data_IF_135535320007
#
_entry.id   IF_135535320007
#
_cell.length_a   1.000
_cell.length_b   1.000
_cell.length_c   1.000
_cell.angle_alpha   90.00
_cell.angle_beta   90.00
_cell.angle_gamma   90.00
#
_symmetry.space_group_name_H-M   'P 1'
#
loop_
_entity.id
_entity.type
_entity.pdbx_description
1 polymer ?
#
# COMPACT_ATOMS: atom_id res chain seq x y z
N UNK A 1 -54.27 33.10 17.15
CA UNK A 1 -52.91 33.34 17.23
C UNK A 1 -51.81 32.83 17.92
N UNK A 2 -52.01 32.43 19.22
CA UNK A 2 -51.16 30.93 19.84
C UNK A 2 -51.17 29.89 19.70
N UNK A 3 -52.23 29.38 18.96
CA UNK A 3 -52.44 28.13 19.06
C UNK A 3 -51.10 27.22 17.57
N UNK A 4 -50.97 28.46 17.04
CA UNK A 4 -50.42 28.47 15.42
C UNK A 4 -48.89 28.33 15.68
N UNK A 5 -48.40 29.32 16.77
CA UNK A 5 -46.50 29.25 17.17
C UNK A 5 -46.60 27.80 17.80
N UNK A 6 -47.22 27.36 18.73
CA UNK A 6 -46.71 26.21 19.37
C UNK A 6 -46.79 24.89 18.53
N UNK A 7 -47.54 25.01 17.41
CA UNK A 7 -47.38 23.83 16.50
C UNK A 7 -46.31 23.81 15.26
N UNK A 8 -45.86 25.35 15.29
CA UNK A 8 -44.72 25.56 14.05
C UNK A 8 -43.37 25.34 15.45
N UNK A 9 -43.23 25.61 16.25
CA UNK A 9 -42.16 25.17 17.45
C UNK A 9 -42.02 24.15 17.37
N UNK A 10 -42.81 23.35 17.91
CA UNK A 10 -43.05 21.60 18.23
C UNK A 10 -42.18 21.00 16.58
N UNK A 11 -42.93 21.44 15.57
CA UNK A 11 -42.89 20.70 14.02
C UNK A 11 -40.88 21.46 13.77
N UNK A 12 -40.47 22.53 14.11
CA UNK A 12 -39.04 22.64 14.15
C UNK A 12 -38.22 21.80 14.95
N UNK A 13 -38.42 22.20 16.17
CA UNK A 13 -38.03 21.09 17.11
C UNK A 13 -37.65 19.51 16.84
N UNK A 14 -38.94 18.85 16.60
CA UNK A 14 -39.13 17.51 15.90
C UNK A 14 -38.06 17.41 14.00
N UNK A 15 -38.31 18.16 13.57
CA UNK A 15 -37.03 18.60 12.22
C UNK A 15 -36.08 17.87 12.44
N UNK A 16 -35.40 18.81 13.30
CA UNK A 16 -34.00 18.98 13.71
C UNK A 16 -33.35 18.28 14.60
N UNK A 17 -34.09 17.40 15.49
CA UNK A 17 -34.28 16.25 16.13
C UNK A 17 -34.13 15.00 14.98
N UNK A 18 -34.88 15.04 14.32
CA UNK A 18 -34.94 13.92 13.30
C UNK A 18 -33.55 14.18 12.20
N UNK A 19 -33.49 15.49 11.26
CA UNK A 19 -31.92 15.80 10.98
C UNK A 19 -30.94 15.21 11.49
N UNK A 20 -30.70 15.49 12.59
CA UNK A 20 -29.42 15.60 14.11
C UNK A 20 -29.30 14.13 14.03
N UNK A 21 -30.27 13.29 14.24
CA UNK A 21 -30.54 11.40 14.01
C UNK A 21 -30.33 11.04 13.00
N UNK A 22 -30.50 11.49 11.93
CA UNK A 22 -30.50 11.12 10.07
C UNK A 22 -28.77 11.44 9.99
N UNK A 23 -28.52 12.88 10.23
CA UNK A 23 -26.81 12.93 10.05
C UNK A 23 -25.84 11.95 11.34
N UNK A 24 -26.44 11.57 12.42
CA UNK A 24 -25.56 10.64 13.49
C UNK A 24 -25.60 9.40 12.90
N UNK A 25 -26.89 9.20 11.92
CA UNK A 25 -27.04 6.96 11.55
C UNK A 25 -25.61 7.77 10.28
N UNK A 26 -25.99 8.71 9.45
CA UNK A 26 -24.62 8.56 8.87
C UNK A 26 -23.14 8.38 9.22
N UNK A 27 -23.08 9.38 9.94
CA UNK A 27 -21.68 9.60 10.37
C UNK A 27 -20.90 7.85 11.16
N UNK A 28 -22.28 7.01 11.66
CA UNK A 28 -21.90 5.88 12.31
C UNK A 28 -22.05 5.15 11.32
N UNK A 29 -22.98 5.22 10.28
CA UNK A 29 -22.71 4.23 8.79
C UNK A 29 -21.46 4.31 8.47
N UNK A 30 -20.78 6.08 8.18
CA UNK A 30 -19.48 5.65 7.58
C UNK A 30 -18.53 5.30 8.67
N UNK A 31 -18.46 5.71 10.28
CA UNK A 31 -17.51 5.32 11.51
C UNK A 31 -17.78 3.59 10.91
N UNK A 32 -18.55 2.90 10.39
CA UNK A 32 -18.29 1.49 10.37
C UNK A 32 -18.19 0.73 9.14
N UNK A 33 -17.81 1.55 8.00
CA UNK A 33 -17.81 0.92 7.00
C UNK A 33 -16.30 1.44 7.05
N UNK A 34 -15.47 2.74 7.65
CA UNK A 34 -14.19 3.11 7.87
C UNK A 34 -13.60 1.43 8.73
N UNK A 35 -14.07 1.92 9.95
CA UNK A 35 -13.53 0.43 10.69
C UNK A 35 -13.27 -1.04 9.54
N UNK A 36 -14.39 -1.24 8.95
CA UNK A 36 -14.41 -2.53 8.15
C UNK A 36 -13.37 -2.46 7.15
N UNK A 37 -12.63 -0.84 6.88
CA UNK A 37 -11.67 -0.73 5.96
C UNK A 37 -10.62 -1.12 6.91
N UNK A 38 -10.36 -0.61 8.15
CA UNK A 38 -8.86 -0.94 9.02
C UNK A 38 -9.08 -2.40 8.71
N UNK A 39 -7.76 -2.59 8.19
CA UNK A 39 -6.83 -3.76 8.26
C UNK A 39 -7.27 -4.91 6.96
N UNK A 40 -7.08 -4.09 5.82
CA UNK A 40 -7.85 -4.74 4.29
C UNK A 40 -6.07 -5.36 3.94
N UNK A 41 -5.30 -4.76 3.64
CA UNK A 41 -4.12 -5.43 3.84
C UNK A 41 -3.14 -6.39 4.59
N UNK A 42 -3.76 -6.62 6.28
CA UNK A 42 -3.47 -7.36 7.15
C UNK A 42 -4.22 -8.55 6.89
N UNK A 43 -5.61 -8.14 5.97
CA UNK A 43 -6.62 -9.57 5.87
C UNK A 43 -6.47 -10.06 4.85
N UNK A 44 -6.02 -9.50 3.75
CA UNK A 44 -5.47 -9.98 2.33
C UNK A 44 -4.32 -11.44 2.77
N UNK A 45 -3.25 -10.65 3.34
CA UNK A 45 -2.11 -11.11 3.70
C UNK A 45 -2.22 -12.46 4.66
N UNK A 46 -2.89 -12.04 5.64
CA UNK A 46 -3.42 -13.50 6.58
C UNK A 46 -4.34 -14.98 5.48
N UNK A 47 -4.62 -14.35 4.30
CA UNK A 47 -5.53 -15.30 3.36
C UNK A 47 -4.74 -16.29 2.52
N UNK A 48 -3.62 -15.90 2.33
CA UNK A 48 -2.68 -15.92 1.37
C UNK A 48 -1.41 -16.41 1.57
N UNK A 49 -0.99 -16.27 2.73
CA UNK A 49 0.33 -16.72 3.33
C UNK A 49 0.10 -17.32 5.07
N UNK A 50 0.56 -18.48 5.40
CA UNK A 50 0.74 -19.31 6.48
C UNK A 50 1.73 -18.23 7.41
N UNK A 51 0.76 -17.65 8.91
CA UNK A 51 1.37 -17.19 9.73
C UNK A 51 2.69 -15.87 9.53
N UNK A 52 1.95 -15.05 8.86
CA UNK A 52 2.51 -13.70 8.45
C UNK A 52 3.12 -12.71 9.11
N UNK A 53 4.36 -12.57 9.55
CA UNK A 53 4.76 -11.92 10.51
C UNK A 53 4.82 -9.90 10.13
N UNK A 54 3.77 -9.16 11.11
CA UNK A 54 3.63 -8.13 10.66
C UNK A 54 4.33 -7.15 11.73
N UNK A 55 4.71 -6.05 10.89
CA UNK A 55 5.86 -4.90 11.66
C UNK A 55 4.80 -3.71 12.59
N UNK A 56 5.08 -3.10 13.08
CA UNK A 56 4.45 -1.56 13.49
C UNK A 56 3.90 -1.00 12.20
N UNK A 57 3.51 0.14 12.09
CA UNK A 57 3.09 0.75 10.80
C UNK A 57 3.96 1.86 10.72
N UNK A 58 4.01 2.52 9.55
CA UNK A 58 4.89 3.42 9.00
C UNK A 58 4.17 4.68 9.64
N UNK A 59 4.92 5.50 9.90
CA UNK A 59 4.76 7.02 10.17
C UNK A 59 4.49 8.08 9.06
N UNK A 60 3.96 8.68 9.42
CA UNK A 60 4.04 9.81 8.10
C UNK A 60 5.17 10.19 7.64
N UNK A 61 6.23 10.66 8.65
CA UNK A 61 7.02 10.64 8.02
C UNK A 61 8.53 9.42 7.55
N UNK A 62 8.03 8.45 7.58
CA UNK A 62 8.84 7.35 7.14
C UNK A 62 7.79 7.22 5.69
N UNK A 63 7.08 7.30 5.49
CA UNK A 63 6.21 7.61 4.07
C UNK A 63 6.93 8.62 3.46
N UNK A 64 6.88 9.93 4.14
CA UNK A 64 7.44 11.01 2.99
C UNK A 64 8.89 10.84 2.76
N UNK A 65 9.75 10.31 3.73
CA UNK A 65 11.00 9.92 3.57
C UNK A 65 11.40 9.28 2.09
N UNK A 66 10.93 8.23 2.21
CA UNK A 66 10.40 7.30 0.51
C UNK A 66 10.18 8.51 -0.69
N UNK A 67 9.39 9.14 -0.31
CA UNK A 67 9.14 10.34 -1.98
C UNK A 67 10.25 11.04 -1.67
N UNK A 68 10.60 11.71 -1.26
CA UNK A 68 11.48 12.87 -0.74
C UNK A 68 12.85 12.30 -1.15
N UNK A 69 13.44 11.05 -0.92
CA UNK A 69 14.65 10.28 -1.14
C UNK A 69 14.55 10.10 -2.90
N UNK A 70 13.38 9.40 -3.39
CA UNK A 70 13.81 9.51 -4.62
C UNK A 70 12.69 10.24 -5.43
N UNK A 71 12.87 11.57 -5.40
CA UNK A 71 11.68 12.62 -5.87
C UNK A 71 10.65 11.89 -6.69
N UNK A 72 9.77 10.97 -6.04
CA UNK A 72 8.47 9.98 -6.51
C UNK A 72 7.39 10.35 -5.46
N UNK A 73 6.29 10.29 -6.23
CA UNK A 73 5.02 9.64 -5.40
C UNK A 73 4.92 8.01 -5.16
N UNK A 74 5.30 7.19 -4.02
CA UNK A 74 5.06 6.20 -4.22
C UNK A 74 3.54 5.75 -4.07
N UNK A 75 3.20 4.04 -5.05
CA UNK A 75 1.07 4.03 -5.06
C UNK A 75 1.00 3.98 -3.77
N UNK A 76 -0.67 3.82 -4.43
CA UNK A 76 -1.54 4.36 -2.77
C UNK A 76 -1.74 2.85 -2.48
N UNK A 77 -1.21 1.76 -3.11
CA UNK A 77 -1.50 0.71 -2.57
C UNK A 77 -0.05 0.25 -1.57
N UNK A 78 1.30 0.74 -2.22
CA UNK A 78 2.15 0.63 -0.96
C UNK A 78 2.15 1.28 0.17
N UNK A 79 1.64 2.91 -0.16
CA UNK A 79 1.45 3.86 1.57
C UNK A 79 0.33 2.91 2.15
N UNK A 80 -0.48 2.20 1.65
CA UNK A 80 -1.63 1.38 2.79
C UNK A 80 -0.99 0.41 3.27
N UNK A 81 -0.53 -0.70 2.66
CA UNK A 81 0.29 -1.13 2.96
C UNK A 81 1.38 -1.23 4.12
N UNK A 82 2.05 -0.22 3.80
CA UNK A 82 2.88 0.40 5.00
C UNK A 82 2.47 0.75 5.83
N UNK A 83 0.84 1.71 6.28
CA UNK A 83 0.29 1.86 6.54
C UNK A 83 -0.12 0.62 8.01
N UNK A 84 -0.38 0.01 7.46
CA UNK A 84 -0.64 -1.25 8.54
C UNK A 84 0.48 -1.85 9.10
N UNK A 85 1.03 -1.76 8.24
CA UNK A 85 2.61 -3.09 8.50
C UNK A 85 3.65 -2.65 7.52
N UNK A 86 4.76 -1.72 8.44
CA UNK A 86 6.06 -1.35 7.67
C UNK A 86 6.84 -2.59 7.54
N UNK A 87 6.97 -3.06 6.59
CA UNK A 87 7.20 -4.19 6.19
C UNK A 87 6.41 -5.66 6.40
N UNK A 88 6.68 -6.80 5.94
CA UNK A 88 5.93 -7.94 5.98
C UNK A 88 7.04 -9.13 5.87
N UNK A 89 6.80 -10.16 6.86
CA UNK A 89 7.57 -11.60 6.46
C UNK A 89 6.63 -12.41 5.93
N UNK A 90 6.54 -12.73 4.94
CA UNK A 90 5.62 -13.74 4.79
C UNK A 90 6.84 -15.42 4.36
N UNK A 91 5.86 -16.66 4.14
CA UNK A 91 6.38 -17.87 3.58
C UNK A 91 7.36 -17.39 2.14
N UNK A 92 6.53 -16.47 1.22
CA UNK A 92 6.63 -16.34 -0.13
C UNK A 92 7.76 -15.14 -0.18
N UNK A 93 7.33 -14.48 0.28
CA UNK A 93 7.91 -12.85 -0.31
C UNK A 93 8.14 -11.99 1.23
N UNK A 94 9.12 -11.09 0.98
CA UNK A 94 9.40 -10.22 2.24
C UNK A 94 9.46 -8.80 1.70
N UNK A 95 8.52 -8.21 2.15
CA UNK A 95 7.67 -6.81 1.99
C UNK A 95 8.41 -5.96 3.03
N UNK A 96 9.30 -4.79 2.20
CA UNK A 96 10.43 -4.21 3.06
C UNK A 96 9.59 -3.22 4.02
N UNK A 97 10.57 -3.01 4.64
CA UNK A 97 10.77 -1.40 5.58
C UNK A 97 10.26 -0.38 5.04
N UNK A 98 9.68 0.72 4.73
CA UNK A 98 10.18 2.17 4.75
C UNK A 98 11.84 2.06 4.59
N UNK A 99 12.43 2.13 5.43
CA UNK A 99 13.70 2.23 5.65
C UNK A 99 14.93 1.26 4.74
N UNK A 100 14.10 0.22 4.60
CA UNK A 100 14.84 -1.13 3.51
C UNK A 100 14.55 -0.86 2.54
N UNK A 101 13.30 -0.47 2.26
CA UNK A 101 12.80 0.17 0.62
C UNK A 101 14.02 1.54 0.20
N UNK A 102 14.26 2.24 1.05
CA UNK A 102 15.39 3.63 0.93
C UNK A 102 16.50 2.97 0.66
N UNK A 103 17.28 2.21 2.17
CA UNK A 103 18.35 1.36 1.87
C UNK A 103 18.81 0.73 0.71
N UNK A 104 17.94 -0.57 0.37
CA UNK A 104 18.27 -1.24 -0.74
C UNK A 104 18.12 -0.39 -2.22
N UNK A 105 17.41 0.69 -2.34
CA UNK A 105 17.57 1.26 -3.86
C UNK A 105 18.15 1.80 -3.67
N UNK A 106 18.71 2.75 -2.86
CA UNK A 106 20.45 3.89 -3.19
C UNK A 106 21.31 2.62 -3.11
N UNK A 107 21.63 1.59 -2.05
CA UNK A 107 22.72 0.60 -2.81
C UNK A 107 23.15 0.49 -4.00
N UNK A 108 21.80 -0.44 -4.53
CA UNK A 108 21.75 -0.60 -6.04
C UNK A 108 22.14 0.04 -6.81
N UNK A 109 21.94 1.73 -6.75
CA UNK A 109 21.93 3.09 -7.72
C UNK A 109 23.05 3.55 -7.40
N UNK A 110 23.64 3.07 -6.34
CA UNK A 110 25.47 3.62 -5.76
C UNK A 110 26.42 3.30 -6.02
N UNK A 111 26.50 1.47 -5.62
CA UNK A 111 27.67 0.97 -5.51
C UNK A 111 28.52 0.43 -6.63
N UNK A 112 29.23 0.58 -7.13
CA UNK A 112 29.85 -0.12 -8.45
C UNK A 112 29.79 -1.20 -8.82
N UNK A 113 29.78 -2.24 -7.77
CA UNK A 113 29.63 -3.78 -8.22
C UNK A 113 28.18 -3.94 -8.96
N UNK A 114 27.19 -3.09 -8.54
CA UNK A 114 26.03 -3.20 -8.97
C UNK A 114 25.70 -2.95 -10.38
N UNK A 115 26.61 -1.46 -10.82
CA UNK A 115 26.60 -0.46 -11.76
C UNK A 115 27.32 -0.98 -13.03
N UNK A 116 28.46 -1.67 -12.42
CA UNK A 116 29.30 -2.89 -13.65
C UNK A 116 29.01 -3.92 -13.88
N UNK A 117 27.84 -4.73 -13.39
CA UNK A 117 27.09 -6.05 -13.43
C UNK A 117 25.73 -6.00 -14.39
N UNK A 118 24.94 -5.00 -13.80
CA UNK A 118 23.55 -4.84 -14.24
C UNK A 118 23.25 -3.64 -14.98
N UNK A 119 22.26 -3.07 -15.71
CA UNK A 119 21.17 -1.88 -16.15
C UNK A 119 21.18 -1.21 -15.13
N UNK A 120 20.95 0.35 -15.49
CA UNK A 120 20.80 0.96 -14.07
C UNK A 120 19.12 0.32 -13.20
N UNK A 121 19.13 0.81 -12.28
CA UNK A 121 17.87 0.72 -11.22
C UNK A 121 16.99 1.89 -11.38
N UNK A 122 17.41 2.98 -12.19
CA UNK A 122 17.20 4.19 -12.00
C UNK A 122 15.41 3.98 -12.55
N UNK A 123 15.20 2.90 -13.12
CA UNK A 123 14.00 2.26 -14.04
C UNK A 123 12.96 1.70 -12.84
N UNK A 124 13.64 1.26 -11.69
CA UNK A 124 12.75 0.48 -10.69
C UNK A 124 12.50 1.49 -9.39
N UNK A 125 11.15 0.42 -8.35
CA UNK A 125 11.89 1.41 -7.18
C UNK A 125 11.02 -0.96 -6.80
N UNK A 126 12.48 -0.52 -6.11
CA UNK A 126 12.53 -2.46 -5.77
C UNK A 126 11.73 -1.52 -4.26
N UNK A 127 10.84 -3.21 -3.45
CA UNK A 127 9.82 -3.13 -2.74
C UNK A 127 9.69 -4.54 -1.67
N UNK A 128 10.09 -5.01 -2.60
CA UNK A 128 10.23 -6.47 -2.12
C UNK A 128 11.27 -7.46 -2.54
N UNK A 129 11.49 -8.84 -1.35
CA UNK A 129 12.69 -9.37 -2.10
C UNK A 129 12.36 -10.83 -2.06
N UNK A 130 12.14 -11.75 -2.97
CA UNK A 130 12.05 -13.32 -3.17
C UNK A 130 12.70 -14.01 -2.19
N UNK A 131 13.53 -13.83 -1.39
CA UNK A 131 14.37 -14.86 -0.77
C UNK A 131 15.44 -15.50 -2.01
N UNK A 132 15.35 -15.29 -2.98
CA UNK A 132 16.47 -16.14 -4.18
C UNK A 132 17.10 -15.53 -4.79
N UNK A 133 17.27 -14.17 -4.00
CA UNK A 133 17.90 -12.60 -4.66
C UNK A 133 17.20 -11.88 -6.23
N UNK A 134 15.88 -12.76 -5.89
CA UNK A 134 14.91 -11.70 -7.07
C UNK A 134 14.53 -11.10 -6.27
N UNK A 135 14.07 -9.61 -7.11
CA UNK A 135 13.38 -8.45 -6.42
C UNK A 135 12.40 -8.08 -7.46
N UNK A 136 10.95 -7.36 -6.21
CA UNK A 136 10.04 -6.60 -6.88
C UNK A 136 9.95 -5.25 -6.80
N UNK A 137 9.10 -4.78 -7.68
CA UNK A 137 9.47 -3.55 -8.47
C UNK A 137 8.30 -2.62 -8.72
N UNK A 138 8.16 -1.90 -8.83
CA UNK A 138 7.31 -0.75 -9.35
C UNK A 138 8.17 0.01 -10.90
N UNK A 139 7.59 0.17 -11.99
CA UNK A 139 8.40 0.94 -13.27
C UNK A 139 8.41 2.12 -12.70
N UNK A 140 9.26 3.11 -13.00
CA UNK A 140 9.61 4.38 -13.14
C UNK A 140 10.04 4.72 -14.91
N UNK A 141 9.04 5.43 -15.13
CA UNK A 141 9.06 6.08 -16.74
C UNK A 141 8.67 7.66 -16.39
N UNK A 142 9.53 8.58 -16.89
CA UNK A 142 9.89 10.07 -16.86
C UNK A 142 9.95 10.46 -15.65
N UNK A 143 10.40 9.37 -14.96
CA UNK A 143 10.98 9.94 -13.07
C UNK A 143 9.16 9.54 -12.15
N UNK A 144 8.36 8.66 -12.56
CA UNK A 144 6.98 8.83 -11.68
C UNK A 144 6.52 7.55 -12.13
N UNK A 145 5.84 6.76 -11.21
CA UNK A 145 5.10 5.55 -11.26
C UNK A 145 4.38 5.61 -12.06
N UNK A 146 3.97 5.55 -13.07
CA UNK A 146 2.86 5.55 -14.05
C UNK A 146 1.69 4.53 -13.69
N UNK A 147 1.94 3.51 -13.05
CA UNK A 147 0.92 2.12 -13.08
C UNK A 147 1.38 1.84 -11.81
N UNK A 148 0.40 0.75 -11.13
CA UNK A 148 0.59 0.03 -9.95
C UNK A 148 1.22 -1.84 -10.47
N UNK A 149 1.68 -1.90 -12.17
CA UNK A 149 2.15 -2.55 -12.25
C UNK A 149 3.49 -3.32 -12.04
N UNK A 150 3.46 -4.79 -11.32
CA UNK A 150 4.56 -5.15 -10.82
C UNK A 150 5.35 -5.84 -11.30
N UNK A 151 6.96 -5.29 -11.39
CA UNK A 151 7.85 -6.17 -11.85
C UNK A 151 8.67 -6.89 -11.47
N UNK A 152 8.78 -7.79 -11.39
CA UNK A 152 10.26 -8.78 -11.14
C UNK A 152 11.64 -8.59 -11.79
N UNK A 153 12.34 -8.19 -10.79
CA UNK A 153 14.31 -8.03 -11.26
C UNK A 153 14.88 -9.22 -11.02
N UNK A 154 15.07 -10.45 -12.26
CA UNK A 154 15.64 -11.24 -11.89
C UNK A 154 17.11 -11.11 -12.01
N UNK A 155 18.02 -11.76 -10.73
CA UNK A 155 19.32 -11.70 -10.21
C UNK A 155 20.60 -12.35 -11.04
N UNK A 156 20.03 -13.55 -11.75
CA UNK A 156 21.08 -14.03 -12.67
C UNK A 156 21.03 -13.71 -14.14
N UNK A 157 20.05 -13.11 -14.84
CA UNK A 157 19.89 -12.57 -16.15
C UNK A 157 20.02 -11.38 -16.57
N UNK A 158 19.48 -10.43 -15.28
CA UNK A 158 19.56 -8.68 -15.48
C UNK A 158 17.94 -8.83 -15.70
N UNK A 159 17.30 -9.56 -15.97
CA UNK A 159 15.70 -9.57 -17.06
C UNK A 159 15.02 -8.54 -16.07
N UNK A 160 13.90 -8.05 -16.96
CA UNK A 160 12.85 -7.12 -15.68
C UNK A 160 11.64 -7.38 -16.59
N UNK A 161 10.91 -8.33 -15.49
CA UNK A 161 9.74 -9.01 -16.60
C UNK A 161 8.00 -8.64 -15.44
N UNK A 162 7.55 -8.23 -16.12
CA UNK A 162 5.85 -7.80 -15.64
C UNK A 162 5.29 -9.49 -15.29
N UNK A 163 4.53 -9.13 -13.94
CA UNK A 163 3.89 -10.20 -13.26
C UNK A 163 2.86 -10.11 -12.90
N UNK A 164 2.40 -8.94 -12.67
CA UNK A 164 1.07 -8.17 -12.11
C UNK A 164 0.64 -7.04 -12.24
N UNK A 165 -0.61 -6.86 -12.69
CA UNK A 165 -1.22 -5.47 -12.04
C UNK A 165 -1.16 -4.33 -11.62
N UNK A 166 -1.37 -5.28 -9.59
CA UNK A 166 -1.25 -4.73 -8.95
C UNK A 166 -0.62 -4.88 -7.88
N UNK A 167 -0.35 -4.32 -6.55
CA UNK A 167 0.19 -5.43 -5.32
C UNK A 167 -1.04 -6.35 -4.95
N UNK A 168 -2.43 -6.15 -5.05
CA UNK A 168 -3.70 -6.58 -4.67
C UNK A 168 -3.12 -8.03 -5.39
N UNK A 169 -3.14 -7.82 -6.97
CA UNK A 169 -3.15 -9.26 -7.96
C UNK A 169 -1.59 -9.94 -7.58
N UNK A 170 -0.74 -9.07 -7.19
CA UNK A 170 0.50 -9.83 -6.81
C UNK A 170 0.42 -10.88 -5.72
N UNK A 171 -0.37 -10.35 -4.94
CA UNK A 171 -0.49 -11.32 -3.35
C UNK A 171 -1.08 -12.87 -3.95
N UNK A 172 -1.99 -12.26 -4.20
CA UNK A 172 -3.14 -13.43 -4.94
C UNK A 172 -2.90 -14.59 -5.85
N UNK A 173 -1.90 -13.69 -6.64
CA UNK A 173 -1.65 -14.67 -7.83
C UNK A 173 -0.59 -15.59 -7.22
N UNK A 174 0.80 -15.03 -6.56
CA UNK A 174 1.60 -15.60 -5.76
C UNK A 174 1.04 -16.75 -5.28
N UNK A 175 0.27 -16.28 -4.28
CA UNK A 175 -0.50 -17.83 -3.05
C UNK A 175 -1.11 -18.82 -4.22
N UNK A 176 -1.83 -18.37 -5.09
CA UNK A 176 -2.31 -19.19 -6.39
C UNK A 176 -1.29 -20.08 -6.59
N UNK A 177 0.36 -19.49 -6.89
CA UNK A 177 1.20 -20.26 -7.65
C UNK A 177 0.96 -19.70 -9.25
N UNK A 178 0.26 -18.82 -9.86
CA UNK A 178 -0.16 -18.12 -11.25
C UNK A 178 1.33 -17.49 -11.53
N UNK A 179 2.11 -17.46 -10.35
CA UNK A 179 3.60 -16.41 -10.78
C UNK A 179 4.56 -17.54 -9.89
N UNK A 180 5.62 -18.08 -10.84
CA UNK A 180 6.85 -18.29 -10.04
C UNK A 180 8.19 -18.42 -11.21
N UNK A 181 8.74 -17.75 -10.07
CA UNK A 181 10.06 -16.78 -10.49
C UNK A 181 11.21 -17.90 -10.07
#
# INVERSE_FOLDING_TARGET
MLKYFVDFSIKLTASFSCIRNVIIIQIILLILDLKGQQDLWKSLINKVSDEPVFNQPATQEQLKEINDKFNLEITNELVNLLKESNGVETECARFWSSNEIIEENIERRTLEVYKDSYMSFDSLLFFADAGNGDFFAFSIINGDIQKDDIYVWNHEDDSRTWIAPSLEDFLVWWSDGEISI
#
